data_IF_106951180578
#
_entry.id   IF_106951180578
#
_cell.length_a   1.000
_cell.length_b   1.000
_cell.length_c   1.000
_cell.angle_alpha   90.00
_cell.angle_beta   90.00
_cell.angle_gamma   90.00
#
_symmetry.space_group_name_H-M   'P 1'
#
loop_
_entity.id
_entity.type
_entity.pdbx_description
1 polymer ?
#
# COMPACT_ATOMS: atom_id res chain seq x y z
N UNK A 1 12.22 -20.16 15.95
CA UNK A 1 11.73 -18.75 16.67
C UNK A 1 10.33 -18.57 16.87
N UNK A 2 10.37 -18.41 17.92
CA UNK A 2 9.07 -17.54 18.78
C UNK A 2 8.49 -16.76 18.67
N UNK A 3 7.33 -16.31 17.56
CA UNK A 3 6.87 -15.52 17.11
C UNK A 3 6.23 -14.47 18.87
N UNK A 4 6.76 -13.87 19.75
CA UNK A 4 6.16 -13.08 20.56
C UNK A 4 5.16 -12.65 20.39
N UNK A 5 3.83 -12.67 21.00
CA UNK A 5 2.28 -12.77 20.90
C UNK A 5 1.96 -11.00 21.04
N UNK A 6 3.13 -10.51 21.64
CA UNK A 6 2.63 -8.99 22.26
C UNK A 6 3.03 -8.37 21.47
N UNK A 7 3.13 -8.33 19.92
CA UNK A 7 2.58 -6.68 18.84
C UNK A 7 1.53 -6.64 19.11
N UNK A 8 1.30 -5.48 20.01
CA UNK A 8 0.15 -5.23 20.56
C UNK A 8 -1.04 -4.64 19.00
N UNK A 9 -1.58 -4.86 19.00
CA UNK A 9 -2.83 -4.06 17.69
C UNK A 9 -2.80 -2.63 17.73
N UNK A 10 -2.34 -2.10 18.66
CA UNK A 10 -1.88 -0.69 18.47
C UNK A 10 -0.30 -0.35 17.79
N UNK A 11 0.11 -1.21 17.52
CA UNK A 11 1.48 -0.88 16.61
C UNK A 11 1.25 -0.75 15.28
N UNK A 12 0.68 -1.80 15.26
CA UNK A 12 0.56 -2.29 13.74
C UNK A 12 -0.72 -1.30 13.34
N UNK A 13 -1.47 -0.31 13.57
CA UNK A 13 -2.26 0.85 13.58
C UNK A 13 -1.60 1.73 13.45
N UNK A 14 -0.65 2.16 14.41
CA UNK A 14 0.26 3.73 14.26
C UNK A 14 1.15 3.25 12.83
N UNK A 15 1.26 1.95 12.87
CA UNK A 15 2.59 1.80 11.86
C UNK A 15 2.16 1.67 10.00
N UNK A 16 0.43 1.57 10.21
CA UNK A 16 -0.53 1.97 9.24
C UNK A 16 -1.00 3.15 8.81
N UNK A 17 -1.26 3.93 9.83
CA UNK A 17 -1.28 5.01 9.80
C UNK A 17 -0.09 6.07 9.18
N UNK A 18 1.13 5.53 9.56
CA UNK A 18 2.14 6.25 9.47
C UNK A 18 2.59 5.56 7.82
N UNK A 19 2.17 4.79 7.50
CA UNK A 19 2.47 4.63 5.67
C UNK A 19 1.19 5.49 4.96
N UNK A 20 -0.18 5.42 5.61
CA UNK A 20 -1.14 6.78 5.13
C UNK A 20 -1.00 7.77 4.73
N UNK A 21 -0.21 8.44 5.98
CA UNK A 21 0.05 9.50 6.29
C UNK A 21 1.05 9.68 4.57
N UNK A 22 2.35 9.20 4.85
CA UNK A 22 3.43 9.32 4.22
C UNK A 22 3.41 8.61 2.53
N UNK A 23 2.50 8.45 2.10
CA UNK A 23 2.09 7.81 0.92
C UNK A 23 1.74 9.14 0.15
N UNK A 24 1.57 10.39 0.25
CA UNK A 24 0.92 11.47 -0.06
C UNK A 24 1.99 12.41 -0.48
N UNK A 25 2.89 12.37 0.27
CA UNK A 25 4.09 13.20 -0.31
C UNK A 25 5.30 12.15 -0.81
N UNK A 26 5.01 10.92 -1.41
CA UNK A 26 6.35 9.94 -2.29
C UNK A 26 6.35 10.92 -3.74
N UNK A 27 7.41 10.30 -4.24
CA UNK A 27 8.10 10.65 -5.37
C UNK A 27 9.19 9.75 -5.81
N UNK A 28 9.94 9.48 -7.00
CA UNK A 28 10.51 8.46 -7.56
C UNK A 28 12.06 8.56 -6.57
N UNK A 29 12.31 9.76 -6.11
CA UNK A 29 13.34 9.86 -4.44
C UNK A 29 13.28 9.48 -3.84
N UNK A 30 12.36 9.54 -2.99
CA UNK A 30 11.98 8.67 -1.79
C UNK A 30 11.09 6.98 -1.70
N UNK A 31 10.88 6.87 -2.78
CA UNK A 31 10.16 5.40 -3.57
C UNK A 31 10.62 4.40 -2.58
N UNK A 32 11.92 3.89 -2.77
CA UNK A 32 12.35 2.52 -2.08
C UNK A 32 12.81 2.44 -0.65
N UNK A 33 12.68 4.11 -0.02
CA UNK A 33 12.68 3.92 1.41
C UNK A 33 10.84 3.91 1.87
N UNK A 34 9.76 3.95 1.25
CA UNK A 34 8.82 3.86 1.41
C UNK A 34 8.15 2.51 0.82
N UNK A 35 8.61 1.94 0.06
CA UNK A 35 8.70 0.42 -0.32
C UNK A 35 9.05 -0.49 0.91
N UNK A 36 10.26 -0.57 1.70
CA UNK A 36 10.90 -0.99 2.36
C UNK A 36 9.99 -0.66 4.44
N UNK A 37 9.61 0.77 3.70
CA UNK A 37 8.24 1.13 5.13
C UNK A 37 7.04 0.18 5.15
N UNK A 38 6.48 -0.25 3.89
CA UNK A 38 5.16 -0.51 3.06
C UNK A 38 5.34 -2.17 3.97
N UNK A 39 6.75 -3.20 3.29
CA UNK A 39 7.11 -4.51 3.41
C UNK A 39 6.95 -4.39 5.09
N UNK A 40 7.51 -3.81 5.90
CA UNK A 40 7.69 -3.93 7.19
C UNK A 40 6.68 -3.51 8.28
N UNK A 41 5.37 -2.42 7.76
CA UNK A 41 4.20 -2.07 8.48
C UNK A 41 3.24 -2.49 7.92
N UNK A 42 2.70 -3.19 6.54
CA UNK A 42 1.64 -3.89 6.63
C UNK A 42 1.62 -5.21 5.66
N UNK A 43 0.91 -5.54 6.96
CA UNK A 43 0.79 -7.18 6.35
C UNK A 43 -1.00 -7.60 5.95
N UNK A 44 -1.93 -6.87 6.40
CA UNK A 44 -3.28 -7.26 5.84
C UNK A 44 -4.13 -5.95 6.64
N UNK A 45 -5.40 -6.12 5.88
CA UNK A 45 -6.32 -4.72 6.38
C UNK A 45 -6.92 -4.12 5.27
N UNK A 46 -7.21 -2.74 5.66
CA UNK A 46 -7.48 -1.91 4.73
C UNK A 46 -6.54 -0.66 5.12
N UNK A 47 -6.17 0.01 3.55
CA UNK A 47 -5.38 0.62 3.48
C UNK A 47 -5.76 2.05 3.08
N UNK A 48 -6.07 3.20 3.84
CA UNK A 48 -6.58 4.83 3.29
C UNK A 48 -5.32 5.44 2.24
N UNK A 49 -5.39 5.18 1.00
CA UNK A 49 -4.55 5.78 -0.28
C UNK A 49 -5.14 7.33 -0.46
N UNK A 50 -6.40 7.54 0.50
CA UNK A 50 -6.88 9.06 -0.20
C UNK A 50 -6.45 10.20 -0.52
N UNK A 51 -5.92 10.88 -1.72
CA UNK A 51 -4.65 11.75 -1.43
C UNK A 51 -3.39 11.67 -1.65
N UNK A 52 -3.50 9.95 -1.99
CA UNK A 52 -1.88 9.51 -2.09
C UNK A 52 -1.27 10.07 -3.64
N UNK A 53 0.04 10.34 -3.88
CA UNK A 53 1.22 10.59 -5.17
C UNK A 53 0.75 9.47 -5.97
N UNK A 54 0.88 9.04 -7.33
CA UNK A 54 0.82 8.33 -8.25
C UNK A 54 2.07 7.30 -8.16
N UNK A 55 2.80 7.77 -7.06
CA UNK A 55 4.14 6.92 -7.25
C UNK A 55 4.41 6.04 -5.82
N UNK A 56 3.56 7.07 -4.86
CA UNK A 56 2.67 5.94 -3.15
C UNK A 56 2.18 5.02 -3.73
N UNK A 57 1.06 5.16 -4.66
CA UNK A 57 0.13 4.02 -4.99
C UNK A 57 1.16 2.77 -5.86
N UNK A 58 1.99 2.96 -6.86
CA UNK A 58 2.94 2.49 -7.36
C UNK A 58 3.39 1.61 -6.36
N UNK A 59 4.27 2.28 -5.69
CA UNK A 59 5.22 1.53 -4.48
C UNK A 59 3.90 0.98 -3.65
N UNK A 60 3.01 0.80 -3.20
CA UNK A 60 2.30 -0.03 -2.32
C UNK A 60 1.90 -1.27 -2.99
N UNK A 61 1.45 -1.33 -4.89
CA UNK A 61 0.57 -2.27 -5.66
C UNK A 61 1.98 -2.86 -5.51
N UNK A 62 2.74 -2.53 -6.20
CA UNK A 62 4.36 -3.15 -6.59
C UNK A 62 4.54 -3.88 -5.29
N UNK A 63 4.90 -3.42 -3.47
CA UNK A 63 5.29 -4.43 -2.65
C UNK A 63 4.19 -5.26 -2.56
N UNK A 64 2.66 -5.42 -2.73
CA UNK A 64 1.42 -5.88 -2.55
C UNK A 64 1.69 -7.88 -3.51
N UNK A 65 1.81 -6.68 -4.61
CA UNK A 65 2.04 -7.84 -5.45
C UNK A 65 3.21 -8.94 -6.20
N UNK A 66 4.64 -8.25 -5.05
CA UNK A 66 5.60 -8.94 -4.67
C UNK A 66 5.93 -9.84 -3.60
N UNK A 67 5.29 -9.39 -2.09
CA UNK A 67 5.13 -10.02 -1.13
C UNK A 67 3.40 -10.68 -0.81
N UNK A 68 3.07 -10.61 -1.80
CA UNK A 68 1.88 -11.51 -1.87
C UNK A 68 0.48 -10.72 -1.05
N UNK A 69 1.05 -8.91 -0.40
CA UNK A 69 -0.24 -8.64 0.42
C UNK A 69 -1.42 -8.88 0.09
N UNK A 70 -2.27 -9.06 1.16
CA UNK A 70 -3.94 -8.91 1.15
C UNK A 70 -4.50 -7.70 1.80
N UNK A 71 -4.30 -6.87 0.69
CA UNK A 71 -5.30 -5.47 1.42
C UNK A 71 -5.79 -5.22 0.53
N UNK A 72 -6.70 -4.50 1.47
CA UNK A 72 -8.14 -3.87 1.13
C UNK A 72 -7.42 -1.91 1.08
N UNK A 73 -7.28 -1.85 -1.01
CA UNK A 73 -7.80 -0.63 -1.21
C UNK A 73 -8.57 0.65 -0.73
N UNK A 74 -8.34 1.87 -0.14
CA UNK A 74 -9.66 2.20 0.10
C UNK A 74 -8.97 3.96 -0.94
N UNK A 75 -10.04 4.05 -1.86
CA UNK A 75 -9.21 5.96 -2.41
C UNK A 75 -10.97 6.42 -2.36
N UNK A 76 -10.52 7.58 -1.51
CA UNK A 76 -12.27 8.03 -0.86
C UNK A 76 -13.35 7.59 -0.69
N UNK A 77 -14.12 6.70 -1.21
CA UNK A 77 -15.25 6.46 -0.88
C UNK A 77 -15.22 4.87 -1.73
N UNK A 78 -14.56 4.64 -2.53
CA UNK A 78 -14.43 3.69 -3.27
C UNK A 78 -13.55 2.01 -2.55
N UNK A 79 -13.47 1.20 -2.79
CA UNK A 79 -12.78 0.10 -2.55
C UNK A 79 -12.11 -0.89 -3.45
N UNK A 80 -10.89 -1.25 -3.78
CA UNK A 80 -10.61 -2.23 -4.52
C UNK A 80 -9.69 -3.01 -3.60
N UNK A 81 -10.19 -4.82 -4.02
CA UNK A 81 -9.95 -6.09 -3.80
C UNK A 81 -9.10 -6.45 -4.48
N UNK A 82 -8.09 -6.12 -4.79
CA UNK A 82 -7.20 -7.46 -5.97
C UNK A 82 -7.05 -8.50 -5.58
N UNK A 83 -7.90 -9.59 -6.41
CA UNK A 83 -7.74 -11.13 -6.14
C UNK A 83 -6.52 -11.33 -6.40
N UNK A 84 -5.68 -10.48 -7.24
CA UNK A 84 -4.23 -11.05 -7.64
C UNK A 84 -3.50 -9.84 -8.15
N UNK A 85 -2.69 -9.42 -7.87
CA UNK A 85 -1.89 -8.40 -8.31
C UNK A 85 -1.00 -8.57 -9.65
N UNK A 86 -1.47 -7.64 -10.56
CA UNK A 86 -0.99 -7.42 -11.68
C UNK A 86 0.60 -7.72 -11.63
N UNK A 87 1.72 -7.91 -12.62
CA UNK A 87 3.04 -8.05 -12.63
C UNK A 87 3.54 -7.10 -13.25
N UNK A 88 4.68 -6.25 -13.56
CA UNK A 88 5.48 -5.46 -14.35
C UNK A 88 4.62 -4.77 -14.67
N UNK A 89 4.88 -3.91 -15.54
CA UNK A 89 4.23 -2.39 -16.52
C UNK A 89 2.63 -2.26 -16.09
N UNK A 90 2.11 -3.73 -16.08
CA UNK A 90 0.36 -3.37 -15.95
C UNK A 90 0.18 -3.18 -14.41
N UNK A 91 1.14 -3.21 -13.56
CA UNK A 91 1.04 -2.12 -12.51
C UNK A 91 0.54 -0.83 -12.22
N UNK A 92 1.92 -0.34 -13.47
CA UNK A 92 1.18 1.47 -13.32
C UNK A 92 -0.17 2.03 -13.71
N UNK A 93 -0.83 1.19 -14.95
CA UNK A 93 -1.73 0.74 -15.39
C UNK A 93 -2.92 0.97 -14.21
N UNK A 94 -2.56 -0.15 -13.27
CA UNK A 94 -3.28 -0.17 -12.16
C UNK A 94 -3.25 1.28 -11.20
N UNK A 95 -2.28 1.30 -10.71
CA UNK A 95 -2.09 2.14 -9.90
C UNK A 95 -2.81 3.50 -10.47
N UNK A 96 -2.81 4.01 -12.31
CA UNK A 96 -3.31 4.85 -12.94
C UNK A 96 -4.72 5.16 -12.90
N UNK A 97 -5.63 3.87 -13.18
CA UNK A 97 -6.97 3.38 -12.76
C UNK A 97 -7.51 3.61 -11.34
N UNK A 98 -6.86 3.19 -10.42
CA UNK A 98 -7.17 3.51 -9.38
C UNK A 98 -7.25 5.21 -8.71
N UNK A 99 -6.23 5.63 -8.74
CA UNK A 99 -5.93 7.00 -8.87
C UNK A 99 -7.10 7.70 -9.59
N UNK A 100 -7.20 7.80 -10.37
CA UNK A 100 -8.00 8.75 -11.27
C UNK A 100 -9.34 8.41 -11.42
N UNK A 101 -9.65 7.02 -11.20
CA UNK A 101 -11.09 6.67 -11.15
C UNK A 101 -11.79 5.97 -12.48
N UNK A 102 -10.79 6.15 -13.45
CA UNK A 102 -11.18 5.94 -14.45
C UNK A 102 -10.82 4.19 -15.21
N UNK A 103 -11.96 3.29 -15.46
CA UNK A 103 -11.63 1.38 -16.18
C UNK A 103 -11.75 1.79 -17.26
#
# INVERSE_FOLDING_TARGET
>A
MSLDPHFSETEFDDKRIRVETLGRIISKVNRAQFEQLIRTSIISGVVDITGWTLEGVKALLTECAEEELRITIKEATRYFMPVRYPKGPMIESLAEAIVSGEW
#
